data_IF_295385266479
#
_entry.id   IF_295385266479
#
_cell.length_a   1.000
_cell.length_b   1.000
_cell.length_c   1.000
_cell.angle_alpha   90.00
_cell.angle_beta   90.00
_cell.angle_gamma   90.00
#
_symmetry.space_group_name_H-M   'P 1'
#
loop_
_entity.id
_entity.type
_entity.pdbx_description
1 polymer ?
#
# COMPACT_ATOMS: atom_id res chain seq x y z
N UNK A 1 -15.23 -17.10 50.10
CA UNK A 1 -14.70 -16.25 51.45
C UNK A 1 -13.42 -15.33 51.14
N UNK A 2 -13.43 -14.03 51.32
CA UNK A 2 -12.41 -12.78 51.39
C UNK A 2 -11.33 -12.87 50.79
N UNK A 3 -10.93 -11.79 49.92
CA UNK A 3 -10.85 -10.25 50.09
C UNK A 3 -10.92 -9.76 49.26
N UNK A 4 -11.69 -8.46 49.23
CA UNK A 4 -11.27 -7.14 48.12
C UNK A 4 -10.60 -6.35 49.04
N UNK A 5 -10.03 -4.97 48.14
CA UNK A 5 -9.94 -4.09 48.43
C UNK A 5 -8.69 -3.42 49.70
N UNK A 6 -7.97 -2.35 48.99
CA UNK A 6 -7.33 -1.56 50.35
C UNK A 6 -6.47 -0.65 49.20
N UNK A 7 -6.95 0.46 48.29
CA UNK A 7 -6.24 2.07 49.20
C UNK A 7 -5.41 2.85 48.40
N UNK A 8 -5.65 3.64 47.57
CA UNK A 8 -5.86 4.67 47.42
C UNK A 8 -4.60 6.21 47.85
N UNK A 9 -4.24 6.82 47.12
CA UNK A 9 -3.79 8.13 47.90
C UNK A 9 -2.50 8.12 48.02
N UNK A 10 -1.64 8.90 47.46
CA UNK A 10 -0.24 9.43 47.72
C UNK A 10 -0.06 10.76 46.44
N UNK A 11 -0.82 11.96 46.33
CA UNK A 11 -0.25 13.66 46.75
C UNK A 11 0.94 14.03 46.18
N UNK A 12 0.73 14.78 45.18
CA UNK A 12 0.56 15.81 44.84
C UNK A 12 2.35 16.63 45.02
N UNK A 13 2.04 17.72 44.13
CA UNK A 13 3.11 18.88 44.33
C UNK A 13 4.15 18.45 43.65
N UNK A 14 4.58 19.11 42.33
CA UNK A 14 5.20 20.17 41.77
C UNK A 14 4.90 21.00 40.80
N UNK A 15 4.86 22.31 41.27
CA UNK A 15 4.02 23.33 40.46
C UNK A 15 5.57 24.37 39.97
N UNK A 16 5.49 24.53 38.67
CA UNK A 16 6.37 26.03 37.99
C UNK A 16 6.43 25.76 36.70
N UNK A 17 5.81 26.73 35.73
CA UNK A 17 5.41 27.95 35.84
C UNK A 17 6.54 28.92 35.18
N UNK A 18 5.98 29.21 34.13
CA UNK A 18 6.85 30.84 33.54
C UNK A 18 6.05 30.90 32.21
N UNK A 19 5.13 32.36 32.17
CA UNK A 19 4.57 32.96 30.85
C UNK A 19 5.85 34.26 30.58
N UNK A 20 5.81 34.03 29.22
CA UNK A 20 6.60 35.55 29.01
C UNK A 20 5.90 35.83 27.93
N UNK A 21 5.07 36.86 28.09
CA UNK A 21 4.54 38.07 27.31
C UNK A 21 5.73 39.20 27.18
N UNK A 22 6.97 39.60 25.87
CA UNK A 22 7.42 40.67 25.61
C UNK A 22 6.61 41.15 24.85
N UNK A 23 6.66 42.74 24.77
CA UNK A 23 6.28 44.12 23.68
C UNK A 23 7.41 44.20 23.37
N UNK A 24 6.52 45.25 22.39
CA UNK A 24 6.94 45.74 21.16
C UNK A 24 8.05 46.83 21.53
N UNK A 25 8.86 47.48 20.97
CA UNK A 25 8.89 49.10 20.51
C UNK A 25 9.50 49.34 18.85
N UNK A 26 8.49 50.43 18.69
CA UNK A 26 8.69 51.09 17.57
C UNK A 26 9.99 51.78 17.35
N UNK A 27 10.39 51.76 16.22
CA UNK A 27 11.45 53.21 15.57
C UNK A 27 11.50 53.25 13.85
N UNK A 28 10.56 54.68 13.61
CA UNK A 28 11.04 55.83 13.34
C UNK A 28 11.55 55.83 12.04
N UNK A 29 10.81 56.67 11.13
CA UNK A 29 11.11 57.40 10.06
C UNK A 29 12.56 58.01 9.85
N UNK A 30 12.75 57.93 8.75
CA UNK A 30 13.76 58.91 7.90
C UNK A 30 13.18 58.92 6.03
N UNK A 31 12.59 60.11 6.19
CA UNK A 31 12.81 60.31 4.47
C UNK A 31 12.52 61.87 4.41
N UNK A 32 13.39 62.29 3.74
CA UNK A 32 14.09 64.09 3.69
C UNK A 32 13.02 64.54 2.74
N UNK A 33 13.02 65.78 2.65
CA UNK A 33 11.98 66.64 2.22
C UNK A 33 13.05 67.09 0.97
N UNK A 34 12.66 67.29 -0.63
CA UNK A 34 13.32 68.36 -1.27
C UNK A 34 12.65 67.73 -2.89
N UNK A 35 11.90 69.88 -3.34
CA UNK A 35 11.85 70.29 -4.06
C UNK A 35 10.62 69.90 -5.08
N UNK A 36 10.22 70.84 -5.15
CA UNK A 36 9.54 71.51 -6.16
C UNK A 36 10.15 71.35 -7.83
N UNK A 37 9.55 71.09 -8.65
CA UNK A 37 9.76 72.32 -9.94
C UNK A 37 9.05 71.05 -10.91
N UNK A 38 7.75 71.67 -11.40
CA UNK A 38 7.52 72.64 -12.56
C UNK A 38 6.56 71.28 -13.46
N UNK A 39 5.37 72.03 -14.01
CA UNK A 39 4.30 70.98 -14.83
C UNK A 39 4.77 71.08 -16.39
N UNK A 40 5.65 70.11 -16.54
CA UNK A 40 5.56 70.03 -17.91
C UNK A 40 4.40 69.10 -18.67
N UNK A 41 3.81 69.39 -19.31
CA UNK A 41 2.25 68.70 -20.34
C UNK A 41 2.95 67.97 -20.87
N UNK A 42 3.40 66.98 -21.22
CA UNK A 42 3.33 65.44 -21.52
C UNK A 42 2.18 65.51 -22.35
N UNK A 43 2.20 64.62 -23.78
CA UNK A 43 0.94 64.40 -24.44
C UNK A 43 1.13 63.09 -24.08
N UNK A 44 -0.03 62.48 -23.33
CA UNK A 44 -0.43 61.42 -23.00
C UNK A 44 -1.06 60.55 -24.14
N UNK A 45 -0.45 59.92 -25.11
CA UNK A 45 -0.98 59.14 -26.24
C UNK A 45 -1.22 57.89 -25.66
N UNK A 46 -2.41 57.23 -24.93
CA UNK A 46 -2.28 55.90 -25.10
C UNK A 46 -1.90 54.73 -26.00
N UNK A 47 -0.71 54.51 -25.17
CA UNK A 47 0.01 53.48 -25.84
C UNK A 47 -0.68 51.74 -25.14
N UNK A 48 -0.48 50.77 -26.11
CA UNK A 48 -1.78 49.87 -26.29
C UNK A 48 -0.47 48.50 -25.18
N UNK A 49 -1.62 48.48 -24.36
CA UNK A 49 -1.45 47.79 -22.77
C UNK A 49 -0.80 46.47 -23.31
N UNK A 50 0.07 45.49 -22.99
CA UNK A 50 0.61 44.20 -23.98
C UNK A 50 -0.55 43.23 -23.10
N UNK A 51 -1.34 42.80 -23.50
CA UNK A 51 -2.27 41.61 -23.20
C UNK A 51 -1.72 40.73 -22.39
N UNK A 52 -1.15 40.44 -21.16
CA UNK A 52 -0.21 39.63 -20.60
C UNK A 52 -1.24 38.06 -21.15
N UNK A 53 -0.93 37.41 -22.37
CA UNK A 53 -1.32 35.44 -22.68
C UNK A 53 -1.29 34.74 -21.28
N UNK A 54 -2.18 34.35 -20.47
CA UNK A 54 -2.08 33.43 -19.64
C UNK A 54 -0.64 32.48 -20.08
N UNK A 55 0.37 32.40 -18.96
CA UNK A 55 1.36 31.56 -19.11
C UNK A 55 0.72 30.03 -18.82
N UNK A 56 1.74 28.78 -20.20
CA UNK A 56 1.26 27.70 -19.43
C UNK A 56 1.35 27.43 -18.23
N UNK A 57 0.27 26.75 -18.30
CA UNK A 57 0.39 26.29 -16.55
C UNK A 57 1.23 24.96 -16.52
N UNK A 58 2.64 24.72 -15.88
CA UNK A 58 3.07 24.20 -15.38
C UNK A 58 2.93 22.66 -15.00
N UNK A 59 3.07 21.47 -15.96
CA UNK A 59 2.57 20.51 -15.86
C UNK A 59 3.12 20.18 -13.95
N UNK A 60 2.64 19.48 -13.17
CA UNK A 60 2.82 19.00 -12.14
C UNK A 60 3.68 17.88 -11.82
N UNK A 61 4.77 17.57 -11.49
CA UNK A 61 5.63 16.66 -11.69
C UNK A 61 5.08 15.27 -10.77
N UNK A 62 5.00 14.09 -11.12
CA UNK A 62 4.30 12.77 -10.96
C UNK A 62 5.56 12.24 -9.95
N UNK A 63 5.10 12.15 -8.70
CA UNK A 63 6.13 11.69 -7.78
C UNK A 63 5.01 10.57 -6.83
N UNK A 64 5.74 9.07 -7.02
CA UNK A 64 4.79 8.05 -6.88
C UNK A 64 5.26 7.52 -5.71
N UNK A 65 4.49 7.18 -4.66
CA UNK A 65 4.56 6.78 -3.28
C UNK A 65 4.83 4.90 -3.68
N UNK A 66 5.84 4.38 -3.52
CA UNK A 66 6.13 3.28 -3.04
C UNK A 66 5.94 2.91 -1.76
N UNK A 67 4.46 1.93 -1.47
CA UNK A 67 3.73 1.60 -0.08
C UNK A 67 4.79 0.44 -0.13
N UNK A 68 5.23 0.22 1.07
CA UNK A 68 5.78 -1.11 1.76
C UNK A 68 4.73 -1.95 1.47
N UNK A 69 3.54 -1.96 1.74
CA UNK A 69 2.27 -2.91 1.63
C UNK A 69 2.22 -3.36 0.10
N UNK A 70 2.95 -2.57 -0.83
CA UNK A 70 2.26 -3.26 -2.21
C UNK A 70 2.80 -4.42 -2.34
N UNK A 71 2.73 -5.54 -3.51
CA UNK A 71 3.52 -6.84 -3.53
C UNK A 71 4.66 -6.51 -4.33
N UNK A 72 6.20 -7.19 -3.96
CA UNK A 72 7.43 -6.49 -4.76
C UNK A 72 7.02 -6.38 -6.01
N UNK A 73 7.17 -7.67 -7.26
CA UNK A 73 6.73 -7.57 -8.02
C UNK A 73 5.59 -6.39 -8.78
N UNK A 74 4.94 -5.79 -7.98
CA UNK A 74 4.27 -4.66 -8.80
C UNK A 74 5.35 -2.81 -8.18
N UNK A 75 6.25 -3.39 -6.80
CA UNK A 75 7.22 -2.70 -7.03
C UNK A 75 7.95 -2.52 -7.82
N UNK A 76 8.34 -3.28 -8.25
CA UNK A 76 9.70 -3.79 -9.19
C UNK A 76 9.20 -3.77 -10.58
N UNK A 77 8.06 -3.47 -10.97
CA UNK A 77 7.46 -2.66 -12.49
C UNK A 77 7.24 -1.14 -12.22
N UNK A 78 6.72 -0.73 -10.80
CA UNK A 78 7.05 0.38 -10.60
C UNK A 78 8.55 1.20 -10.86
N UNK A 79 9.30 0.77 -10.08
CA UNK A 79 10.75 0.93 -9.95
C UNK A 79 11.41 0.62 -11.42
N UNK A 80 11.30 0.09 -12.54
CA UNK A 80 11.51 -0.22 -13.64
C UNK A 80 11.39 1.05 -14.47
N UNK A 81 10.32 2.11 -14.41
CA UNK A 81 9.84 2.95 -15.00
C UNK A 81 10.00 4.53 -14.75
N UNK A 82 11.23 4.62 -15.67
CA UNK A 82 12.43 5.38 -15.91
C UNK A 82 11.24 7.21 -16.28
N UNK A 83 10.00 6.84 -16.28
CA UNK A 83 9.29 8.31 -16.29
C UNK A 83 8.47 8.79 -14.76
N UNK A 84 9.04 8.03 -13.92
CA UNK A 84 8.29 8.32 -12.82
C UNK A 84 9.57 7.96 -11.89
N UNK A 85 9.40 9.29 -10.88
CA UNK A 85 10.10 8.82 -9.41
C UNK A 85 9.54 8.38 -8.04
N UNK A 86 10.05 7.43 -8.23
CA UNK A 86 9.47 6.87 -7.33
C UNK A 86 10.17 7.20 -5.46
N UNK A 87 9.49 7.30 -4.23
CA UNK A 87 9.52 7.70 -3.31
C UNK A 87 8.97 6.79 -2.26
N UNK A 88 9.47 6.22 -1.24
CA UNK A 88 8.74 5.74 0.24
C UNK A 88 8.31 6.18 1.00
N UNK A 89 8.18 7.74 1.32
CA UNK A 89 7.82 8.58 2.08
C UNK A 89 6.72 9.48 1.59
N UNK A 90 5.10 8.88 1.76
CA UNK A 90 3.99 9.30 1.34
C UNK A 90 3.82 10.75 1.06
N UNK A 91 4.13 11.68 2.40
CA UNK A 91 4.18 12.40 2.06
C UNK A 91 5.43 13.92 1.09
N UNK A 92 5.69 13.00 0.50
CA UNK A 92 6.72 13.67 -0.94
C UNK A 92 6.40 12.78 -1.73
N UNK A 93 5.17 12.14 -1.94
CA UNK A 93 4.46 11.56 -3.05
C UNK A 93 2.90 12.08 -3.82
N UNK A 94 2.77 12.27 -4.52
CA UNK A 94 1.31 12.59 -5.18
C UNK A 94 0.40 12.37 -5.76
N UNK A 95 1.45 10.61 -6.16
CA UNK A 95 0.50 9.57 -6.76
C UNK A 95 0.88 8.07 -6.08
N UNK A 96 -0.24 7.37 -6.02
CA UNK A 96 0.27 5.89 -5.29
C UNK A 96 -0.89 5.06 -5.63
N UNK A 97 -1.00 3.84 -5.83
CA UNK A 97 -1.70 2.78 -5.66
C UNK A 97 -2.71 2.54 -4.15
N UNK A 98 -4.06 2.43 -4.58
CA UNK A 98 -4.53 1.78 -3.19
C UNK A 98 -5.41 0.57 -3.56
N UNK A 99 -5.92 0.02 -2.61
CA UNK A 99 -6.82 -1.13 -3.07
C UNK A 99 -8.18 -0.23 -3.29
N UNK A 100 -8.92 -1.29 -4.11
CA UNK A 100 -9.96 -1.20 -4.40
C UNK A 100 -10.95 -2.26 -4.62
N UNK A 101 -12.29 -2.06 -5.27
CA UNK A 101 -13.06 -3.30 -5.47
C UNK A 101 -12.85 -3.30 -6.91
N UNK A 102 -12.88 -5.01 -7.61
CA UNK A 102 -12.29 -5.43 -8.63
C UNK A 102 -13.12 -4.72 -10.03
N UNK A 103 -14.21 -4.11 -9.95
CA UNK A 103 -14.58 -3.13 -10.86
C UNK A 103 -13.56 -2.04 -11.27
N UNK A 104 -12.90 -1.03 -10.30
CA UNK A 104 -12.20 0.13 -10.69
C UNK A 104 -10.56 -0.45 -10.62
N UNK A 105 -10.56 -1.45 -10.70
CA UNK A 105 -8.84 -2.34 -10.61
C UNK A 105 -8.52 -2.04 -11.81
N UNK A 106 -7.32 -1.22 -11.98
CA UNK A 106 -6.15 -0.73 -12.69
C UNK A 106 -5.60 -1.99 -13.10
N UNK A 107 -4.72 -3.49 -11.84
CA UNK A 107 -4.27 -3.95 -11.89
C UNK A 107 -4.52 -4.75 -10.32
N UNK A 108 -4.66 -6.17 -10.92
CA UNK A 108 -4.92 -7.09 -10.38
C UNK A 108 -4.14 -8.08 -9.44
N UNK A 109 -3.02 -8.49 -7.97
CA UNK A 109 -2.52 -9.18 -7.69
C UNK A 109 -2.88 -10.29 -6.95
N UNK A 110 -2.70 -11.28 -7.88
CA UNK A 110 -3.19 -12.90 -7.26
C UNK A 110 -2.32 -13.89 -6.30
N UNK A 111 -2.48 -13.93 -5.10
CA UNK A 111 -1.65 -15.35 -4.40
C UNK A 111 -2.32 -15.85 -4.23
N UNK A 112 -2.22 -17.09 -4.20
CA UNK A 112 -2.49 -19.18 -4.06
C UNK A 112 -2.45 -19.23 -2.72
N UNK A 113 -3.17 -19.75 -2.45
CA UNK A 113 -3.54 -20.76 -0.82
C UNK A 113 -2.87 -22.18 -1.67
N UNK A 114 -2.49 -22.37 -0.86
CA UNK A 114 -1.06 -23.84 -1.09
C UNK A 114 -0.76 -24.56 0.26
N UNK A 115 -0.35 -25.70 -0.33
CA UNK A 115 -0.02 -26.97 0.74
C UNK A 115 0.87 -27.65 -0.08
N UNK A 116 1.69 -28.70 0.78
CA UNK A 116 2.74 -29.54 0.15
C UNK A 116 1.27 -30.81 -0.42
N UNK A 117 2.11 -31.59 -1.20
CA UNK A 117 1.69 -33.05 -1.61
C UNK A 117 0.81 -33.68 -0.99
N UNK A 118 1.86 -34.18 -0.09
CA UNK A 118 1.46 -34.89 1.10
C UNK A 118 0.37 -34.58 2.11
N UNK A 119 -0.19 -33.18 2.43
CA UNK A 119 -1.38 -32.74 3.00
C UNK A 119 -2.53 -33.50 2.70
N UNK A 120 -3.13 -33.70 3.40
CA UNK A 120 -4.58 -34.12 3.64
C UNK A 120 -5.83 -32.74 3.23
N UNK A 121 -5.12 -31.52 3.20
CA UNK A 121 -6.26 -30.69 3.18
C UNK A 121 -6.65 -30.56 1.69
N UNK A 122 -7.90 -30.37 1.31
CA UNK A 122 -8.76 -30.46 0.11
C UNK A 122 -8.86 -28.94 0.00
N UNK A 123 -9.56 -28.01 0.76
CA UNK A 123 -10.55 -26.77 0.73
C UNK A 123 -10.16 -26.13 1.67
N UNK A 124 -10.14 -24.84 1.85
CA UNK A 124 -10.03 -24.22 2.67
C UNK A 124 -11.54 -22.58 2.59
N UNK A 125 -12.20 -22.43 3.77
CA UNK A 125 -12.90 -21.09 3.67
C UNK A 125 -12.14 -19.97 3.77
N UNK A 126 -12.83 -18.69 3.24
CA UNK A 126 -11.91 -17.62 3.25
C UNK A 126 -11.83 -16.95 4.91
N UNK A 127 -13.24 -17.29 5.12
CA UNK A 127 -13.13 -16.66 6.54
C UNK A 127 -12.54 -17.40 7.68
N UNK A 128 -12.37 -18.63 7.62
CA UNK A 128 -11.60 -19.31 7.94
C UNK A 128 -9.97 -19.50 8.13
N UNK A 129 -9.33 -19.15 7.19
CA UNK A 129 -8.20 -18.55 7.05
C UNK A 129 -8.08 -17.56 7.98
N UNK A 130 -8.77 -16.05 7.31
CA UNK A 130 -9.01 -15.03 8.23
C UNK A 130 -8.86 -15.14 9.45
N UNK A 131 -9.68 -16.30 10.30
CA UNK A 131 -8.92 -16.43 11.61
C UNK A 131 -8.20 -17.05 12.16
N UNK A 132 -7.74 -17.87 10.94
CA UNK A 132 -5.88 -18.15 11.75
C UNK A 132 -4.73 -17.71 11.57
N UNK A 133 -5.25 -16.54 10.54
CA UNK A 133 -4.48 -15.70 10.44
C UNK A 133 -4.05 -14.51 10.99
N UNK A 134 -5.08 -14.09 11.90
CA UNK A 134 -5.31 -13.27 13.02
C UNK A 134 -5.10 -14.26 14.58
N UNK A 135 -5.00 -15.00 14.33
CA UNK A 135 -4.57 -16.07 16.12
C UNK A 135 -5.97 -16.46 16.25
N UNK A 136 -7.17 -16.35 15.97
CA UNK A 136 -8.13 -16.86 16.35
C UNK A 136 -8.05 -18.56 16.69
N UNK A 137 -8.21 -18.83 17.69
CA UNK A 137 -8.07 -20.37 18.37
C UNK A 137 -9.60 -20.76 17.59
N UNK A 138 -8.76 -22.64 17.34
CA UNK A 138 -9.62 -23.49 16.33
C UNK A 138 -8.86 -24.70 16.20
N UNK A 139 -9.51 -25.59 16.75
CA UNK A 139 -9.38 -26.86 16.63
C UNK A 139 -9.16 -27.48 15.31
N UNK A 140 -9.21 -27.09 13.73
CA UNK A 140 -9.11 -27.24 12.60
C UNK A 140 -7.33 -26.09 12.29
N UNK A 141 -7.28 -25.23 13.25
CA UNK A 141 -6.15 -24.00 13.07
C UNK A 141 -4.51 -24.99 12.65
N UNK A 142 -3.91 -24.70 11.15
CA UNK A 142 -2.56 -25.16 11.01
C UNK A 142 -1.83 -23.81 11.03
N UNK A 143 -0.90 -24.44 10.51
CA UNK A 143 0.12 -22.73 10.69
C UNK A 143 0.06 -22.71 8.90
N UNK A 144 0.56 -21.56 8.95
CA UNK A 144 0.80 -20.78 7.56
C UNK A 144 1.75 -20.08 7.31
N UNK A 145 2.73 -20.30 6.18
CA UNK A 145 3.69 -19.71 6.14
C UNK A 145 3.75 -18.85 5.03
N UNK A 146 4.40 -17.81 5.26
CA UNK A 146 4.51 -16.74 4.51
C UNK A 146 6.21 -15.91 4.53
N UNK A 147 6.15 -15.39 3.20
CA UNK A 147 7.69 -14.54 3.40
C UNK A 147 6.78 -13.52 3.91
N UNK A 148 7.49 -12.26 4.48
CA UNK A 148 7.50 -11.44 5.24
C UNK A 148 7.02 -9.92 4.04
N UNK A 149 7.11 -10.05 2.66
CA UNK A 149 6.43 -9.22 1.93
C UNK A 149 5.51 -9.86 1.57
N UNK A 150 5.04 -11.04 1.45
CA UNK A 150 3.34 -11.92 1.25
C UNK A 150 2.91 -11.16 2.50
N UNK A 151 3.44 -11.02 3.69
CA UNK A 151 2.50 -11.08 5.15
C UNK A 151 2.51 -9.70 5.63
N UNK A 152 3.15 -8.44 4.72
CA UNK A 152 2.87 -7.28 4.84
C UNK A 152 2.16 -6.78 3.12
N UNK A 153 2.37 -7.32 2.37
CA UNK A 153 1.03 -7.42 1.21
C UNK A 153 -0.70 -7.38 1.56
N UNK A 154 -0.33 -8.62 2.21
CA UNK A 154 -1.53 -9.13 2.49
C UNK A 154 -2.19 -8.35 4.11
N UNK A 155 -1.67 -8.01 4.96
CA UNK A 155 -2.48 -7.43 6.13
C UNK A 155 -3.43 -6.24 6.02
N UNK A 156 -3.54 -5.19 5.06
CA UNK A 156 -4.56 -4.80 4.49
C UNK A 156 -5.81 -5.53 4.01
N UNK A 157 -5.42 -6.53 3.05
CA UNK A 157 -6.71 -7.67 3.47
C UNK A 157 -6.97 -8.08 4.23
N UNK A 158 -6.39 -9.21 4.88
CA UNK A 158 -6.41 -9.77 6.00
C UNK A 158 -6.84 -9.41 7.39
N UNK A 159 -6.24 -8.14 7.95
CA UNK A 159 -5.07 -7.48 8.62
C UNK A 159 -4.34 -7.80 9.29
N UNK A 160 -4.16 -7.46 10.67
CA UNK A 160 -2.27 -8.21 10.92
C UNK A 160 -2.30 -9.57 11.04
N UNK A 161 -1.30 -10.01 11.06
CA UNK A 161 -1.21 -11.51 11.34
C UNK A 161 -0.68 -11.31 12.66
N UNK A 162 -0.82 -12.94 13.25
CA UNK A 162 -0.83 -13.57 14.36
C UNK A 162 0.55 -14.57 14.57
N UNK A 163 1.59 -14.36 15.00
CA UNK A 163 2.70 -15.42 15.40
C UNK A 163 1.87 -16.78 15.60
N UNK A 164 1.11 -17.01 16.16
CA UNK A 164 0.25 -18.16 16.89
C UNK A 164 -0.32 -19.33 15.87
N UNK A 165 -0.42 -18.65 14.83
CA UNK A 165 -0.34 -19.59 13.23
C UNK A 165 0.01 -18.91 12.00
N UNK A 166 0.71 -17.70 11.89
CA UNK A 166 1.51 -17.68 10.58
C UNK A 166 3.00 -17.08 10.96
N UNK A 167 4.18 -17.71 10.25
CA UNK A 167 5.12 -17.99 10.62
C UNK A 167 5.97 -17.13 9.66
N UNK A 168 6.93 -16.41 9.68
CA UNK A 168 7.61 -16.14 8.57
C UNK A 168 8.59 -16.98 8.10
N UNK A 169 9.34 -16.89 6.27
CA UNK A 169 9.97 -17.87 6.16
C UNK A 169 10.93 -17.38 4.76
N UNK A 170 11.64 -17.51 4.57
CA UNK A 170 12.67 -17.11 3.44
C UNK A 170 11.92 -17.10 2.25
N UNK A 171 12.03 -16.71 1.28
CA UNK A 171 11.56 -17.19 -0.39
C UNK A 171 11.91 -18.72 -0.80
N UNK A 172 13.51 -18.99 -0.71
CA UNK A 172 14.13 -20.05 -0.72
C UNK A 172 13.86 -21.01 -0.03
N UNK A 173 13.17 -20.57 1.29
CA UNK A 173 13.04 -21.50 2.47
C UNK A 173 11.77 -22.30 2.50
N UNK A 174 10.62 -21.53 1.90
CA UNK A 174 9.17 -21.19 2.33
C UNK A 174 9.22 -22.89 1.66
N UNK A 175 9.34 -23.88 0.70
CA UNK A 175 8.67 -24.79 -0.05
C UNK A 175 9.31 -26.04 1.06
N UNK A 176 10.86 -26.03 1.22
CA UNK A 176 11.12 -26.92 2.12
C UNK A 176 10.88 -27.12 3.68
N UNK A 177 9.95 -25.68 4.06
CA UNK A 177 9.82 -25.37 5.50
C UNK A 177 8.09 -25.95 5.77
N UNK A 178 7.54 -25.83 4.17
CA UNK A 178 6.14 -26.60 4.43
C UNK A 178 6.22 -28.09 4.10
N UNK A 179 7.07 -29.20 3.38
CA UNK A 179 7.26 -30.23 3.45
C UNK A 179 7.75 -30.97 4.12
N UNK A 180 8.36 -29.82 5.54
CA UNK A 180 8.75 -30.40 7.28
C UNK A 180 7.55 -30.69 7.68
N UNK A 181 6.12 -30.41 7.32
CA UNK A 181 5.01 -30.68 7.91
C UNK A 181 4.00 -31.31 7.10
N UNK A 182 2.92 -32.12 8.32
CA UNK A 182 2.18 -32.51 7.35
C UNK A 182 0.71 -32.24 6.83
N UNK A 183 0.27 -30.69 7.79
CA UNK A 183 -0.88 -30.09 7.61
C UNK A 183 -0.35 -28.70 7.32
N UNK A 184 0.04 -28.11 6.70
CA UNK A 184 0.20 -26.71 6.54
C UNK A 184 -0.33 -25.81 5.60
N UNK A 185 -0.68 -24.73 5.72
CA UNK A 185 -0.62 -23.92 4.59
C UNK A 185 0.57 -22.70 4.15
N UNK A 186 0.78 -22.44 2.93
CA UNK A 186 1.45 -21.72 2.82
C UNK A 186 0.62 -20.46 1.92
N UNK A 187 0.82 -19.29 1.32
CA UNK A 187 0.47 -17.86 0.93
C UNK A 187 1.48 -17.78 0.02
N UNK A 188 1.32 -17.91 -1.62
CA UNK A 188 2.43 -17.67 -2.25
C UNK A 188 2.06 -16.46 -3.53
N UNK A 189 2.91 -15.34 -4.04
CA UNK A 189 2.13 -14.76 -5.25
C UNK A 189 2.27 -16.34 -6.41
N UNK A 190 1.08 -15.56 -7.45
CA UNK A 190 1.00 -16.82 -8.43
C UNK A 190 2.13 -16.67 -9.24
N UNK A 191 3.09 -15.58 -9.48
CA UNK A 191 4.14 -15.95 -10.70
C UNK A 191 4.98 -16.50 -9.89
N UNK A 192 5.08 -16.83 -8.54
CA UNK A 192 6.21 -17.60 -7.64
C UNK A 192 5.49 -18.93 -7.44
N UNK A 193 4.25 -19.23 -7.93
CA UNK A 193 3.37 -20.57 -8.04
C UNK A 193 4.78 -21.50 -8.85
N UNK A 194 4.88 -22.81 -7.97
CA UNK A 194 6.19 -23.88 -8.73
C UNK A 194 5.04 -25.11 -8.85
N UNK A 195 5.50 -26.19 -9.76
CA UNK A 195 4.76 -27.45 -9.81
C UNK A 195 4.69 -28.50 -8.47
N UNK A 196 5.60 -28.62 -7.27
CA UNK A 196 5.70 -29.02 -6.36
C UNK A 196 4.81 -28.80 -5.39
N UNK A 197 4.03 -27.29 -5.83
CA UNK A 197 2.78 -27.18 -4.47
C UNK A 197 1.46 -27.79 -4.61
N UNK A 198 0.74 -28.09 -4.00
CA UNK A 198 -0.57 -28.41 -4.42
C UNK A 198 -1.37 -27.04 -3.76
N UNK A 199 -2.01 -26.40 -4.89
CA UNK A 199 -2.88 -25.60 -5.07
C UNK A 199 -4.48 -25.88 -3.73
N UNK A 200 -5.02 -24.96 -3.14
CA UNK A 200 -5.99 -24.92 -1.96
C UNK A 200 -7.09 -24.60 -2.69
N UNK A 201 -8.36 -24.80 -3.30
CA UNK A 201 -9.07 -23.81 -2.76
C UNK A 201 -10.09 -23.15 -2.16
N UNK A 202 -9.89 -21.93 -2.73
CA UNK A 202 -10.41 -20.87 -1.53
C UNK A 202 -11.83 -20.77 -1.45
N UNK A 203 -13.15 -20.70 -0.93
CA UNK A 203 -14.12 -20.99 -1.40
C UNK A 203 -14.50 -21.46 -2.64
N UNK A 204 -14.02 -22.26 -2.54
CA UNK A 204 -14.16 -23.31 -4.09
C UNK A 204 -13.48 -22.41 -5.44
N UNK A 205 -12.61 -21.46 -5.17
CA UNK A 205 -11.82 -20.83 -6.22
C UNK A 205 -10.81 -21.33 -6.34
N UNK A 206 -9.92 -21.84 -7.10
CA UNK A 206 -8.80 -22.19 -7.63
C UNK A 206 -8.06 -20.91 -8.42
N UNK A 207 -6.65 -20.33 -8.53
CA UNK A 207 -6.21 -19.55 -9.11
C UNK A 207 -5.72 -19.99 -10.67
N UNK A 208 -5.76 -21.54 -10.44
CA UNK A 208 -4.92 -22.43 -11.20
C UNK A 208 -6.04 -22.98 -12.21
N UNK A 209 -6.91 -22.80 -12.03
CA UNK A 209 -8.26 -23.83 -12.53
C UNK A 209 -8.75 -22.88 -13.89
N UNK A 210 -9.45 -23.57 -14.61
CA UNK A 210 -10.16 -23.12 -15.99
C UNK A 210 -11.18 -22.46 -15.38
N UNK A 211 -12.42 -22.50 -14.28
CA UNK A 211 -13.40 -21.58 -14.09
C UNK A 211 -12.94 -20.42 -12.92
N UNK A 212 -11.89 -20.27 -12.82
CA UNK A 212 -11.24 -19.11 -11.63
C UNK A 212 -12.25 -18.34 -12.59
N UNK A 213 -12.61 -17.22 -11.55
CA UNK A 213 -12.85 -16.17 -11.30
C UNK A 213 -12.06 -14.86 -10.45
N UNK A 214 -11.47 -14.21 -10.99
CA UNK A 214 -10.44 -13.53 -10.00
C UNK A 214 -11.17 -12.40 -9.75
N UNK A 215 -12.43 -11.98 -9.98
CA UNK A 215 -13.43 -11.12 -9.44
C UNK A 215 -14.07 -11.73 -8.02
N UNK A 216 -13.99 -12.93 -8.07
CA UNK A 216 -14.85 -13.67 -6.67
C UNK A 216 -13.39 -14.10 -5.79
N UNK A 217 -12.21 -13.80 -5.94
CA UNK A 217 -11.02 -14.68 -5.35
C UNK A 217 -10.77 -14.09 -4.26
N UNK A 218 -11.08 -14.04 -3.15
CA UNK A 218 -10.60 -13.19 -1.98
C UNK A 218 -9.08 -13.18 -1.66
N UNK A 219 -7.97 -13.58 -2.23
CA UNK A 219 -6.37 -13.43 -2.09
C UNK A 219 -6.20 -12.57 -3.52
N UNK A 220 -7.53 -11.92 -4.19
CA UNK A 220 -6.80 -11.02 -5.14
C UNK A 220 -6.97 -9.32 -4.84
N UNK A 221 -5.82 -9.20 -4.87
CA UNK A 221 -5.38 -7.29 -3.89
C UNK A 221 -5.73 -6.76 -5.83
N UNK A 222 -6.78 -5.47 -5.61
CA UNK A 222 -7.56 -5.16 -6.25
C UNK A 222 -6.17 -3.61 -6.43
N UNK A 223 -6.17 -3.30 -7.47
CA UNK A 223 -4.84 -1.77 -7.16
C UNK A 223 -6.06 -0.75 -8.18
N UNK A 224 -6.39 0.27 -7.94
CA UNK A 224 -6.23 1.62 -8.84
C UNK A 224 -5.22 2.70 -8.56
N UNK A 225 -5.16 3.59 -9.48
CA UNK A 225 -4.33 4.61 -9.20
C UNK A 225 -5.04 5.84 -8.50
N UNK A 226 -4.60 6.29 -7.45
CA UNK A 226 -4.95 7.80 -6.93
C UNK A 226 -3.77 8.52 -6.70
N UNK A 227 -4.34 9.88 -6.54
CA UNK A 227 -3.62 11.02 -6.67
C UNK A 227 -4.12 12.54 -5.82
N UNK A 228 -3.03 12.99 -5.44
CA UNK A 228 -3.63 14.50 -4.90
C UNK A 228 -3.66 15.34 -5.68
N UNK A 229 -3.06 15.12 -7.53
CA UNK A 229 -3.07 16.28 -8.44
C UNK A 229 -4.36 16.63 -8.91
N UNK A 230 -4.62 17.67 -9.29
CA UNK A 230 -5.68 18.22 -9.70
C UNK A 230 -5.53 17.68 -11.82
N UNK A 231 -6.26 17.07 -12.32
CA UNK A 231 -6.90 16.24 -13.44
C UNK A 231 -5.73 15.31 -13.74
N UNK A 232 -5.99 14.29 -13.31
CA UNK A 232 -5.37 12.77 -13.20
C UNK A 232 -5.60 12.17 -14.73
N UNK A 233 -6.80 12.33 -15.25
CA UNK A 233 -7.22 12.47 -16.99
C UNK A 233 -5.62 12.60 -17.79
N UNK A 234 -5.01 13.89 -17.83
CA UNK A 234 -3.90 14.22 -18.35
C UNK A 234 -2.74 13.63 -17.53
N UNK A 235 -2.35 12.71 -16.83
CA UNK A 235 -1.45 12.26 -16.09
C UNK A 235 -1.28 10.22 -16.87
N UNK A 236 -0.35 10.78 -17.68
CA UNK A 236 -0.11 8.73 -18.43
C UNK A 236 1.23 8.19 -17.72
N UNK A 237 -0.16 7.78 -16.64
CA UNK A 237 0.24 6.62 -15.51
C UNK A 237 0.59 5.47 -16.38
N UNK A 238 1.44 4.54 -16.05
CA UNK A 238 2.08 3.35 -16.73
C UNK A 238 0.58 1.65 -16.40
N UNK A 239 0.79 1.39 -17.68
CA UNK A 239 -0.34 -0.04 -17.75
C UNK A 239 0.30 -0.83 -16.33
N UNK A 240 -0.03 -1.63 -15.88
CA UNK A 240 0.77 -2.15 -14.89
C UNK A 240 0.21 -4.21 -15.06
N UNK A 241 0.85 -4.94 -14.89
CA UNK A 241 0.47 -6.05 -15.46
C UNK A 241 0.13 -6.83 -14.20
N UNK A 242 -0.78 -7.54 -14.34
CA UNK A 242 -0.69 -8.84 -13.13
C UNK A 242 -0.33 -9.70 -13.02
N UNK A 243 -0.10 -10.16 -12.04
CA UNK A 243 1.23 -11.50 -11.78
C UNK A 243 1.01 -13.08 -11.66
N UNK A 244 -0.42 -13.17 -12.61
CA UNK A 244 -1.22 -13.86 -13.27
C UNK A 244 -1.68 -14.31 -14.62
N UNK A 245 -0.06 -14.89 -15.28
CA UNK A 245 -0.06 -15.63 -16.38
C UNK A 245 -0.46 -16.53 -16.91
N UNK A 246 -1.20 -16.84 -18.13
CA UNK A 246 -1.61 -17.75 -18.70
C UNK A 246 -0.67 -18.65 -19.23
N UNK A 247 0.54 -18.36 -19.22
CA UNK A 247 1.50 -18.90 -20.23
C UNK A 247 1.81 -20.00 -18.48
N UNK A 248 1.99 -19.53 -17.24
CA UNK A 248 2.39 -20.29 -16.63
C UNK A 248 1.51 -21.25 -16.02
N UNK A 249 0.27 -20.96 -16.34
CA UNK A 249 -0.73 -22.15 -16.30
C UNK A 249 -0.75 -23.45 -16.44
N UNK A 250 -0.13 -23.45 -18.21
CA UNK A 250 0.42 -24.17 -18.77
C UNK A 250 1.76 -25.79 -18.09
N UNK A 251 2.31 -24.61 -17.48
CA UNK A 251 3.47 -25.22 -16.54
C UNK A 251 3.23 -26.22 -15.46
N UNK A 252 2.36 -25.25 -14.96
CA UNK A 252 1.75 -25.74 -13.62
C UNK A 252 1.21 -27.06 -13.83
N UNK A 253 0.32 -26.84 -14.23
CA UNK A 253 -0.79 -27.90 -15.32
C UNK A 253 -0.41 -29.00 -15.62
N UNK A 254 1.14 -29.16 -15.89
CA UNK A 254 1.17 -30.57 -16.61
C UNK A 254 1.93 -31.49 -15.50
N UNK A 255 2.04 -30.67 -14.30
CA UNK A 255 2.76 -31.43 -13.35
C UNK A 255 1.55 -32.05 -11.92
N UNK A 256 0.55 -31.74 -12.27
CA UNK A 256 -0.66 -32.69 -11.50
C UNK A 256 -1.70 -33.21 -12.61
#
# INVERSE_FOLDING_TARGET
MRKKWVIYLWLLIWISGCNGNGTNPTAISTSTPTSLTGPEVSSNSPSPIPTVLPSPSAVPEVVLWLDEALPVGLIDQLSRNTMLRGEYEKDQANVWLELTTPEQSRVTWVYALVTPFSSLLEQVDYAQLMKWWQGQADAEAVNILVTEDTANALEPLLGKFSPLYVTLEEETGLLEAAWKQRDVLAIVPFDQLEPRWKVIPLNNQSPISNQFKVEDYPLALNYRWNTSLPAVESLHLPELVSNRDENKLTEIGRAH
#
